data_IF_647281855612
#
_entry.id   IF_647281855612
#
_cell.length_a   1.000
_cell.length_b   1.000
_cell.length_c   1.000
_cell.angle_alpha   90.00
_cell.angle_beta   90.00
_cell.angle_gamma   90.00
#
_symmetry.space_group_name_H-M   'P 1'
#
loop_
_entity.id
_entity.type
_entity.pdbx_description
1 polymer ?
#
# COMPACT_ATOMS: atom_id res chain seq x y z
N UNK A 1 37.79 3.40 -31.24
CA UNK A 1 36.35 3.12 -30.77
C UNK A 1 36.54 1.38 -30.12
N UNK A 2 36.37 1.16 -29.46
CA UNK A 2 36.19 0.07 -28.58
C UNK A 2 35.36 -0.22 -27.72
N UNK A 3 34.24 -0.54 -28.50
CA UNK A 3 32.67 -1.07 -27.40
C UNK A 3 33.05 -2.15 -26.53
N UNK A 4 32.04 -2.10 -25.38
CA UNK A 4 32.31 -2.85 -24.43
C UNK A 4 30.97 -3.73 -24.50
N UNK A 5 30.13 -4.69 -24.94
CA UNK A 5 28.83 -5.06 -24.79
C UNK A 5 29.09 -6.01 -23.26
N UNK A 6 27.80 -5.42 -22.59
CA UNK A 6 28.10 -6.03 -21.50
C UNK A 6 26.45 -6.33 -21.16
N UNK A 7 26.37 -7.43 -21.58
CA UNK A 7 24.67 -8.58 -21.66
C UNK A 7 24.34 -8.24 -19.71
N UNK A 8 23.00 -8.44 -19.20
CA UNK A 8 22.52 -7.98 -18.11
C UNK A 8 21.50 -9.23 -18.54
N UNK A 9 21.45 -10.12 -18.46
CA UNK A 9 20.22 -11.38 -18.16
C UNK A 9 19.00 -11.01 -17.22
N UNK A 10 17.45 -10.30 -18.05
CA UNK A 10 16.72 -10.43 -16.79
C UNK A 10 16.24 -11.91 -16.58
N UNK A 11 16.08 -12.56 -15.68
CA UNK A 11 15.00 -13.21 -15.52
C UNK A 11 14.68 -12.89 -13.92
N UNK A 12 13.62 -12.42 -14.06
CA UNK A 12 12.57 -12.36 -13.28
C UNK A 12 11.89 -13.40 -13.27
N UNK A 13 11.79 -14.56 -11.98
CA UNK A 13 10.79 -15.20 -11.69
C UNK A 13 9.64 -14.95 -11.59
N UNK A 14 8.47 -14.50 -11.90
CA UNK A 14 6.51 -14.18 -12.05
C UNK A 14 6.80 -15.07 -10.27
N UNK A 15 6.75 -14.52 -8.88
CA UNK A 15 6.09 -15.19 -8.15
C UNK A 15 4.56 -15.02 -7.98
N UNK A 16 3.60 -16.25 -8.16
CA UNK A 16 2.41 -16.80 -7.84
C UNK A 16 1.82 -16.86 -6.06
N UNK A 17 0.99 -16.16 -6.12
CA UNK A 17 0.66 -16.65 -4.25
C UNK A 17 -0.44 -17.52 -4.78
N UNK A 18 0.34 -18.72 -4.28
CA UNK A 18 -0.31 -19.67 -3.85
C UNK A 18 -1.56 -20.00 -2.72
N UNK A 19 -2.55 -19.70 -3.46
CA UNK A 19 -4.00 -19.80 -2.42
C UNK A 19 -4.17 -21.40 -2.23
N UNK A 20 -3.86 -21.34 -0.84
CA UNK A 20 -4.08 -22.64 0.11
C UNK A 20 -5.08 -22.10 0.86
N UNK A 21 -6.35 -23.12 0.63
CA UNK A 21 -7.49 -23.51 1.04
C UNK A 21 -7.54 -23.83 2.49
N UNK A 22 -7.87 -23.49 3.27
CA UNK A 22 -8.54 -24.44 4.12
C UNK A 22 -8.18 -23.62 6.14
N UNK A 23 -9.42 -22.33 6.28
CA UNK A 23 -9.93 -22.86 7.35
C UNK A 23 -11.00 -21.99 7.64
N UNK A 24 -11.86 -22.81 7.73
CA UNK A 24 -13.57 -22.33 7.76
C UNK A 24 -14.17 -20.69 8.54
N UNK A 25 -14.60 -20.41 7.98
CA UNK A 25 -15.10 -18.70 8.56
C UNK A 25 -16.61 -19.40 8.94
N UNK A 26 -16.92 -19.25 10.54
CA UNK A 26 -18.28 -19.69 10.77
C UNK A 26 -19.21 -18.58 10.68
N UNK A 27 -19.95 -18.75 9.95
CA UNK A 27 -21.04 -17.91 9.40
C UNK A 27 -21.26 -16.39 9.91
N UNK A 28 -21.33 -15.35 9.70
CA UNK A 28 -21.85 -14.22 10.40
C UNK A 28 -23.51 -14.22 10.63
N UNK A 29 -24.10 -13.60 11.30
CA UNK A 29 -25.08 -13.36 11.97
C UNK A 29 -25.55 -12.34 11.76
N UNK A 30 -26.02 -11.56 11.02
CA UNK A 30 -26.37 -10.25 10.91
C UNK A 30 -27.37 -9.24 11.94
N UNK A 31 -26.80 -9.21 12.81
CA UNK A 31 -26.78 -8.32 13.75
C UNK A 31 -26.46 -6.78 13.74
N UNK A 32 -27.13 -6.01 13.01
CA UNK A 32 -26.85 -4.72 13.38
C UNK A 32 -25.53 -3.79 13.90
N UNK A 33 -24.68 -3.68 12.78
CA UNK A 33 -23.85 -2.17 12.79
C UNK A 33 -23.40 -1.97 11.57
N UNK A 34 -24.24 -0.73 11.89
CA UNK A 34 -24.39 0.47 9.97
C UNK A 34 -22.60 0.96 10.08
N UNK A 35 -22.51 1.08 9.08
CA UNK A 35 -20.93 1.32 8.26
C UNK A 35 -20.24 0.48 7.49
N UNK A 36 -20.64 -0.36 6.94
CA UNK A 36 -19.68 -0.67 5.57
C UNK A 36 -18.77 -0.35 4.75
N UNK A 37 -18.19 0.76 5.18
CA UNK A 37 -17.29 0.87 4.12
C UNK A 37 -16.15 -0.25 3.43
N UNK A 38 -16.61 -0.63 2.39
CA UNK A 38 -15.67 -1.74 1.78
C UNK A 38 -14.50 -2.07 2.43
N UNK A 39 -13.78 -2.00 3.25
CA UNK A 39 -12.48 -3.01 3.37
C UNK A 39 -13.05 -4.50 3.60
N UNK A 40 -12.54 -5.10 2.84
CA UNK A 40 -12.59 -6.63 3.37
C UNK A 40 -11.32 -6.87 4.42
N UNK A 41 -11.16 -8.25 5.12
CA UNK A 41 -10.47 -8.64 6.37
C UNK A 41 -9.50 -7.67 5.91
N UNK A 42 -9.08 -6.71 7.03
CA UNK A 42 -7.99 -6.15 6.72
C UNK A 42 -6.72 -6.35 7.37
N UNK A 43 -5.80 -7.21 6.95
CA UNK A 43 -4.74 -7.54 7.88
C UNK A 43 -4.01 -6.57 8.62
N UNK A 44 -3.17 -6.99 9.89
CA UNK A 44 -2.64 -6.13 10.48
C UNK A 44 -1.14 -5.84 10.00
N UNK A 45 -0.82 -6.33 9.03
CA UNK A 45 0.62 -5.82 7.83
C UNK A 45 -0.03 -4.60 7.04
N UNK A 46 -1.58 -4.87 6.67
CA UNK A 46 -1.45 -3.70 5.70
C UNK A 46 -1.67 -2.78 6.53
N UNK A 47 -2.61 -2.60 7.69
CA UNK A 47 -3.08 -1.49 8.46
C UNK A 47 -1.39 -0.53 9.02
N UNK A 48 -0.19 -1.67 9.04
CA UNK A 48 0.23 -1.04 9.18
C UNK A 48 1.65 -0.38 8.23
N UNK A 49 1.69 -0.83 6.96
CA UNK A 49 1.92 -0.22 5.74
C UNK A 49 1.04 1.16 5.15
N UNK A 50 0.24 0.85 5.53
CA UNK A 50 -1.14 2.35 5.43
C UNK A 50 -0.49 3.38 6.43
N UNK A 51 -0.43 3.13 7.84
CA UNK A 51 0.12 3.78 8.90
C UNK A 51 1.29 4.54 8.49
N UNK A 52 2.36 3.57 8.37
CA UNK A 52 3.93 4.34 7.52
C UNK A 52 3.72 5.41 6.25
N UNK A 53 2.86 4.79 5.36
CA UNK A 53 2.81 5.71 4.66
C UNK A 53 2.18 6.82 4.41
N UNK A 54 0.94 7.40 5.54
CA UNK A 54 0.68 8.34 5.82
C UNK A 54 1.72 8.92 6.92
N UNK A 55 2.43 8.61 7.23
CA UNK A 55 3.16 9.01 8.50
C UNK A 55 4.30 9.78 7.44
N UNK A 56 4.80 9.02 6.59
CA UNK A 56 6.20 9.50 5.35
C UNK A 56 5.42 10.45 4.69
N UNK A 57 4.44 10.87 4.57
CA UNK A 57 3.18 12.12 3.71
C UNK A 57 3.36 13.04 5.13
N UNK A 58 3.56 12.75 6.47
CA UNK A 58 3.55 14.22 7.20
C UNK A 58 2.49 14.16 8.16
N UNK A 59 1.67 13.17 8.02
CA UNK A 59 0.76 12.97 9.18
C UNK A 59 1.49 12.82 10.43
N UNK A 60 0.76 13.11 11.58
CA UNK A 60 1.27 12.88 13.21
C UNK A 60 -0.15 11.95 13.35
N UNK A 61 0.43 11.03 14.30
CA UNK A 61 -1.21 10.46 14.55
C UNK A 61 -0.89 11.31 15.97
N UNK A 62 -2.10 11.86 16.44
CA UNK A 62 -2.16 12.10 17.99
C UNK A 62 -3.82 12.28 18.27
N UNK A 63 -4.00 11.50 19.36
CA UNK A 63 -5.49 11.13 19.73
C UNK A 63 -6.02 12.01 20.34
N UNK A 64 -5.78 13.44 20.28
CA UNK A 64 -6.72 14.47 20.25
C UNK A 64 -6.39 15.63 19.22
N UNK A 65 -5.99 15.67 17.80
CA UNK A 65 -5.52 16.59 16.88
C UNK A 65 -7.06 17.78 16.25
N UNK A 66 -6.73 18.88 16.44
CA UNK A 66 -7.75 19.96 15.98
C UNK A 66 -7.84 19.69 14.70
N UNK A 67 -6.87 19.91 13.97
CA UNK A 67 -7.38 19.47 12.44
C UNK A 67 -7.71 18.32 12.02
N UNK A 68 -7.92 17.30 12.83
CA UNK A 68 -8.94 16.03 12.28
C UNK A 68 -9.62 16.75 11.77
N UNK A 69 -10.34 16.38 10.30
CA UNK A 69 -9.53 15.23 9.63
C UNK A 69 -9.11 15.78 8.49
N UNK A 70 -8.37 16.73 7.75
CA UNK A 70 -7.79 17.97 7.03
C UNK A 70 -6.67 17.23 6.97
N UNK A 71 -5.98 17.42 8.03
CA UNK A 71 -4.14 16.32 8.25
C UNK A 71 -4.19 15.06 7.60
N UNK A 72 -4.98 14.37 7.88
CA UNK A 72 -4.89 13.22 7.26
C UNK A 72 -5.15 12.86 5.90
N UNK A 73 -6.54 13.99 5.25
CA UNK A 73 -6.77 13.72 4.10
C UNK A 73 -5.71 14.31 2.97
N UNK A 74 -4.83 15.64 3.87
CA UNK A 74 -3.86 16.21 3.30
C UNK A 74 -2.43 14.98 3.14
N UNK A 75 -2.39 14.52 3.83
CA UNK A 75 -1.15 13.30 4.20
C UNK A 75 -1.65 12.18 3.04
N UNK A 76 -2.88 11.41 2.46
CA UNK A 76 -3.64 11.01 1.85
C UNK A 76 -3.04 11.09 0.32
N UNK A 77 -3.34 12.59 -0.02
CA UNK A 77 -3.08 12.92 -1.49
C UNK A 77 -1.63 13.27 -1.71
N UNK A 78 -0.98 13.56 -0.85
CA UNK A 78 1.26 13.56 -0.86
C UNK A 78 1.20 12.14 -0.66
N UNK A 79 0.55 10.86 -0.21
CA UNK A 79 1.07 9.61 -0.28
C UNK A 79 0.35 9.31 -1.57
N UNK A 80 -0.44 9.72 -2.48
CA UNK A 80 -0.94 9.22 -3.69
C UNK A 80 -0.13 9.76 -4.91
N UNK A 81 0.15 11.16 -4.37
CA UNK A 81 0.81 11.83 -5.61
C UNK A 81 2.90 10.73 -5.53
N UNK A 82 2.92 10.59 -4.10
CA UNK A 82 4.18 9.54 -4.18
C UNK A 82 4.28 8.40 -4.58
N UNK A 83 3.22 7.69 -4.98
CA UNK A 83 2.67 6.14 -5.25
C UNK A 83 2.89 6.36 -6.42
N UNK A 84 2.70 7.35 -7.26
CA UNK A 84 2.49 7.24 -8.84
C UNK A 84 3.52 7.42 -8.99
N UNK A 85 4.61 8.69 -8.43
CA UNK A 85 6.14 8.90 -9.18
C UNK A 85 6.92 7.47 -8.80
N UNK A 86 6.42 6.67 -8.20
CA UNK A 86 7.25 5.29 -7.68
C UNK A 86 6.56 4.55 -9.07
N UNK A 87 5.94 4.15 -9.61
CA UNK A 87 5.17 3.62 -10.67
C UNK A 87 5.46 3.94 -11.95
N UNK A 88 6.59 5.06 -12.01
CA UNK A 88 7.25 5.58 -13.16
C UNK A 88 8.52 4.80 -13.18
N UNK A 89 8.77 4.10 -14.07
CA UNK A 89 10.10 3.02 -14.37
C UNK A 89 11.37 4.37 -14.83
N UNK A 90 11.91 4.74 -13.56
CA UNK A 90 12.85 5.92 -13.79
C UNK A 90 13.79 4.85 -14.89
N UNK A 91 14.18 4.94 -16.56
CA UNK A 91 14.31 4.69 -17.16
C UNK A 91 15.66 5.29 -17.00
N UNK A 92 17.00 4.83 -16.53
CA UNK A 92 18.39 5.24 -16.46
C UNK A 92 18.82 5.35 -17.72
N UNK A 93 18.41 5.89 -18.46
CA UNK A 93 19.04 5.95 -19.58
C UNK A 93 20.28 6.84 -19.11
N UNK A 94 21.12 6.45 -18.87
CA UNK A 94 23.09 6.96 -19.14
C UNK A 94 23.52 5.03 -19.69
#
# INVERSE_FOLDING_TARGET
>A
MKARVLSIFITSTLVAPIAAFAQPNPTPTPAAQASNANHGELTRAEVRADLVRVERAGFLPVASDVHYPDDIQHAEAVAARTAAAQTVPRDKGR
#
